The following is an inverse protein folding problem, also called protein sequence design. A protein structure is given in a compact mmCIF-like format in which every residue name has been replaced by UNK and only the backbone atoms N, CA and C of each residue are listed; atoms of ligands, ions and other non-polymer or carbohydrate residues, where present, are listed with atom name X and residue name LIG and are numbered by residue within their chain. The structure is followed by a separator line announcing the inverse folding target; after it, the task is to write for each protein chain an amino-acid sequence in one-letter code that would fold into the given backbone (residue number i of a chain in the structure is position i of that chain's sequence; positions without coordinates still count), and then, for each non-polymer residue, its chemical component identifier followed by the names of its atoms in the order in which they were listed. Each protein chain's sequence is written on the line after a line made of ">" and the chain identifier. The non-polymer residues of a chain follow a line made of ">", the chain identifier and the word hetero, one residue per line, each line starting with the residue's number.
data_IF_547927253892
#
_entry.id   IF_547927253892
#
_cell.length_a   1.000
_cell.length_b   1.000
_cell.length_c   1.000
_cell.angle_alpha   90.00
_cell.angle_beta   90.00
_cell.angle_gamma   90.00
#
_symmetry.space_group_name_H-M   'P 1'
#
loop_
_entity.id
_entity.type
_entity.pdbx_description
1 polymer ?
#
# COMPACT_ATOMS: atom_id res chain seq x y z
N UNK A 1 61.81 31.32 6.19
CA UNK A 1 60.56 31.73 6.26
C UNK A 1 59.73 31.73 4.95
N UNK A 2 58.88 30.79 5.66
CA UNK A 2 57.84 30.59 4.23
C UNK A 2 56.51 31.01 4.27
N UNK A 3 56.06 32.11 3.06
CA UNK A 3 54.37 32.47 3.12
C UNK A 3 53.98 31.21 3.04
N UNK A 4 52.73 31.63 3.23
CA UNK A 4 51.05 30.50 3.18
C UNK A 4 50.60 30.59 1.68
N UNK A 5 50.82 29.67 1.20
CA UNK A 5 49.58 30.29 -0.04
C UNK A 5 48.49 30.08 0.34
N UNK A 6 47.39 31.14 -0.53
CA UNK A 6 45.82 30.95 -0.27
C UNK A 6 45.17 29.87 -0.98
N UNK A 7 44.36 29.37 -0.56
CA UNK A 7 43.58 28.04 -0.60
C UNK A 7 42.20 28.71 -0.94
N UNK A 8 41.27 28.26 -2.34
CA UNK A 8 40.17 29.27 -2.89
C UNK A 8 39.49 27.56 -2.99
N UNK A 9 38.89 27.84 -2.07
CA UNK A 9 37.07 26.30 -2.08
C UNK A 9 36.27 26.71 -3.17
N UNK A 10 36.16 26.21 -4.46
CA UNK A 10 34.57 26.33 -5.32
C UNK A 10 33.40 25.83 -4.32
N UNK A 11 32.69 26.60 -3.54
CA UNK A 11 31.41 26.00 -3.59
C UNK A 11 30.45 25.47 -4.77
N UNK A 12 30.16 24.15 -4.52
CA UNK A 12 29.16 24.24 -6.05
C UNK A 12 28.00 24.45 -4.90
N UNK A 13 26.81 25.00 -5.85
CA UNK A 13 25.94 25.33 -5.06
C UNK A 13 24.96 24.10 -5.29
N UNK A 14 25.25 23.11 -4.44
CA UNK A 14 24.05 21.67 -4.02
C UNK A 14 23.06 22.59 -2.94
N UNK A 15 22.02 22.07 -4.12
CA UNK A 15 20.77 23.03 -3.57
C UNK A 15 20.24 22.18 -1.76
N UNK A 16 19.98 23.00 -1.34
CA UNK A 16 19.44 22.54 0.29
C UNK A 16 18.15 22.40 -0.11
N UNK A 17 17.40 21.70 -0.46
CA UNK A 17 16.31 21.01 -0.06
C UNK A 17 15.77 21.10 1.51
N UNK A 18 15.71 22.05 1.80
CA UNK A 18 14.93 22.83 2.87
C UNK A 18 14.04 21.74 3.22
N UNK A 19 13.84 20.58 4.26
CA UNK A 19 12.97 19.44 4.50
C UNK A 19 11.62 20.73 5.82
N UNK A 20 10.87 21.00 4.44
CA UNK A 20 10.06 22.08 4.79
C UNK A 20 8.97 21.25 4.98
N UNK A 21 8.10 19.48 4.93
CA UNK A 21 7.07 19.22 4.68
C UNK A 21 6.12 18.89 5.95
N UNK A 22 5.84 20.28 6.25
CA UNK A 22 4.66 20.08 7.41
C UNK A 22 3.56 20.58 6.26
N UNK A 23 2.92 19.32 5.73
CA UNK A 23 1.17 19.46 5.46
C UNK A 23 0.89 18.00 5.02
N UNK A 24 0.15 17.11 5.28
CA UNK A 24 -0.89 16.52 5.52
C UNK A 24 -1.02 16.20 3.62
N UNK A 25 -0.61 15.28 2.92
CA UNK A 25 -0.57 15.32 1.58
C UNK A 25 -0.97 13.57 1.75
N UNK A 26 -2.01 13.41 1.60
CA UNK A 26 -2.05 11.72 0.79
C UNK A 26 -1.44 11.38 -0.06
N UNK A 27 -0.02 10.89 -0.10
CA UNK A 27 0.80 10.42 -1.19
C UNK A 27 0.69 9.51 -2.13
N UNK A 28 -0.35 9.73 -3.21
CA UNK A 28 -1.17 9.40 -4.02
C UNK A 28 0.26 9.59 -5.26
N UNK A 29 0.88 8.73 -5.01
CA UNK A 29 2.17 8.35 -5.67
C UNK A 29 1.78 7.26 -7.04
N UNK A 30 0.80 7.46 -7.60
CA UNK A 30 0.15 6.62 -8.74
C UNK A 30 1.89 6.67 -9.40
N UNK A 31 2.82 5.57 -9.10
CA UNK A 31 3.78 4.83 -10.07
C UNK A 31 3.28 4.17 -10.87
N UNK A 32 3.29 4.69 -12.03
CA UNK A 32 2.88 3.99 -13.51
C UNK A 32 3.67 2.45 -13.33
N UNK A 33 3.27 1.50 -12.32
CA UNK A 33 3.26 0.03 -12.58
C UNK A 33 2.82 -0.56 -13.76
N UNK A 34 2.55 -0.83 -14.07
CA UNK A 34 2.14 -2.06 -15.62
C UNK A 34 1.21 -2.39 -14.90
N UNK A 35 -0.50 -2.17 -14.51
CA UNK A 35 -1.72 -2.42 -13.61
C UNK A 35 -1.66 -3.41 -14.88
N UNK A 36 -1.16 -4.36 -14.14
CA UNK A 36 -2.38 -5.45 -14.61
C UNK A 36 -3.96 -5.71 -13.77
N UNK A 37 -4.57 -5.31 -14.76
CA UNK A 37 -5.84 -5.35 -14.68
C UNK A 37 -6.47 -6.60 -13.88
N UNK A 38 -5.89 -7.87 -13.64
CA UNK A 38 -6.25 -8.90 -12.93
C UNK A 38 -5.96 -8.10 -11.11
N UNK A 39 -6.94 -8.71 -10.28
CA UNK A 39 -6.76 -8.30 -8.88
C UNK A 39 -5.18 -9.02 -8.08
N UNK A 40 -4.65 -8.17 -7.35
CA UNK A 40 -3.56 -8.65 -6.56
C UNK A 40 -2.34 -8.68 -7.92
N UNK A 41 -2.51 -8.03 -9.14
CA UNK A 41 -1.77 -8.99 -10.05
C UNK A 41 -1.73 -9.99 -10.29
N UNK A 42 -2.76 -10.56 -10.02
CA UNK A 42 -2.52 -12.20 -10.52
C UNK A 42 -1.93 -13.10 -9.32
N UNK A 43 -1.42 -12.36 -8.24
CA UNK A 43 -0.84 -12.71 -7.02
C UNK A 43 -1.85 -13.41 -6.28
N UNK A 44 -0.90 -14.88 -5.57
CA UNK A 44 -2.50 -15.55 -4.41
C UNK A 44 -2.67 -14.45 -3.69
N UNK A 45 -3.43 -14.93 -3.28
CA UNK A 45 -4.48 -14.54 -1.73
C UNK A 45 -4.65 -15.62 -0.31
N UNK A 46 -3.66 -14.49 0.38
CA UNK A 46 -3.75 -15.04 1.59
C UNK A 46 -4.36 -15.32 2.77
N UNK A 47 -5.18 -14.02 2.67
CA UNK A 47 -6.22 -13.73 4.07
C UNK A 47 -7.43 -13.33 2.69
N UNK A 48 -8.97 -13.51 3.75
CA UNK A 48 -9.98 -13.03 3.36
C UNK A 48 -10.82 -12.43 4.54
N UNK A 49 -11.38 -11.04 4.63
CA UNK A 49 -12.21 -10.47 5.54
C UNK A 49 -13.62 -10.06 4.83
N UNK A 50 -14.66 -10.83 5.77
CA UNK A 50 -16.11 -10.52 5.36
C UNK A 50 -16.45 -9.53 6.22
N UNK A 51 -17.47 -8.20 5.50
CA UNK A 51 -18.54 -7.48 6.61
C UNK A 51 -19.67 -8.53 7.53
N UNK A 52 -19.56 -7.82 8.46
CA UNK A 52 -20.83 -8.17 8.84
C UNK A 52 -22.09 -8.87 9.04
N UNK A 53 -22.91 -8.35 7.77
CA UNK A 53 -23.85 -8.52 7.02
C UNK A 53 -23.67 -9.37 5.65
N UNK A 54 -22.39 -9.78 5.18
CA UNK A 54 -21.76 -10.42 4.10
C UNK A 54 -22.15 -9.40 3.00
N UNK A 55 -22.06 -8.32 3.23
CA UNK A 55 -22.30 -7.25 1.54
C UNK A 55 -21.26 -6.54 1.36
N UNK A 56 -19.98 -7.29 1.82
CA UNK A 56 -18.61 -6.70 1.82
C UNK A 56 -17.78 -7.93 2.06
N UNK A 57 -16.55 -7.81 1.27
CA UNK A 57 -15.49 -8.35 1.45
C UNK A 57 -14.08 -7.66 1.32
N UNK A 58 -13.03 -8.13 1.82
CA UNK A 58 -11.74 -7.13 1.51
C UNK A 58 -10.46 -9.00 1.42
N UNK A 59 -9.84 -8.96 0.17
CA UNK A 59 -8.59 -9.57 0.01
C UNK A 59 -7.89 -9.55 -0.03
N UNK A 60 -6.37 -10.19 0.59
CA UNK A 60 -4.96 -9.70 0.55
C UNK A 60 -4.01 -10.64 0.19
N UNK A 61 -3.09 -10.09 -0.16
CA UNK A 61 -2.00 -10.74 -0.85
C UNK A 61 -0.24 -10.33 -0.71
N UNK A 62 0.30 -10.99 0.13
CA UNK A 62 1.42 -11.08 0.66
C UNK A 62 2.21 -10.93 0.00
N UNK A 63 2.73 -11.25 -1.69
CA UNK A 63 3.41 -11.10 -2.32
C UNK A 63 3.93 -9.77 -2.97
N UNK A 64 2.61 -8.73 -2.96
CA UNK A 64 2.75 -7.31 -3.52
C UNK A 64 1.79 -6.50 -2.90
N UNK A 65 1.58 -6.88 -1.78
CA UNK A 65 1.13 -6.21 -0.37
C UNK A 65 -0.31 -5.54 -0.95
N UNK A 66 -0.79 -6.02 -1.53
CA UNK A 66 -2.08 -5.68 -2.14
C UNK A 66 -3.73 -5.62 -1.05
N UNK A 67 -4.38 -4.75 -0.99
CA UNK A 67 -5.75 -5.13 -0.15
C UNK A 67 -6.82 -4.48 -1.61
N UNK A 68 -7.61 -5.65 -1.72
CA UNK A 68 -8.43 -5.19 -2.68
C UNK A 68 -10.10 -5.63 -2.07
N UNK A 69 -10.89 -4.62 -2.82
CA UNK A 69 -12.33 -4.88 -1.68
C UNK A 69 -13.41 -5.03 -2.98
N UNK A 70 -14.23 -5.83 -2.48
CA UNK A 70 -15.35 -6.59 -3.30
C UNK A 70 -16.48 -6.40 -2.77
N UNK A 71 -17.61 -6.30 -4.22
CA UNK A 71 -19.33 -5.76 -3.54
C UNK A 71 -19.59 -7.33 -3.63
N UNK A 72 -20.35 -7.93 -2.48
CA UNK A 72 -21.07 -8.74 -2.55
C UNK A 72 -22.27 -8.66 -2.58
N UNK A 73 -22.90 -8.63 -3.80
CA UNK A 73 -24.19 -7.94 -3.98
C UNK A 73 -25.24 -9.50 -4.52
N UNK A 74 -26.04 -9.51 -3.89
CA UNK A 74 -27.22 -10.40 -4.00
C UNK A 74 -27.87 -10.56 -5.13
N UNK A 75 -27.16 -11.55 -6.33
CA UNK A 75 -27.37 -11.81 -7.52
C UNK A 75 -28.80 -12.60 -7.66
N UNK A 76 -29.93 -12.12 -7.28
CA UNK A 76 -31.02 -12.79 -7.17
C UNK A 76 -31.41 -13.65 -8.27
N UNK A 77 -30.84 -13.19 -9.64
CA UNK A 77 -31.33 -13.67 -11.58
C UNK A 77 -30.21 -13.88 -12.18
N UNK A 78 -28.82 -14.06 -11.46
CA UNK A 78 -27.73 -14.64 -12.54
C UNK A 78 -27.21 -16.19 -11.88
N UNK A 79 -27.07 -17.03 -12.91
CA UNK A 79 -26.99 -18.38 -13.06
C UNK A 79 -25.49 -18.58 -12.56
N UNK A 80 -24.74 -17.27 -12.00
CA UNK A 80 -23.25 -17.77 -12.11
C UNK A 80 -22.62 -16.42 -11.06
N UNK A 81 -22.50 -16.74 -9.97
CA UNK A 81 -21.91 -15.83 -8.78
C UNK A 81 -20.56 -15.42 -8.73
N UNK A 82 -20.57 -14.47 -9.85
CA UNK A 82 -18.99 -13.85 -10.03
C UNK A 82 -18.96 -12.18 -8.99
N UNK A 83 -17.97 -12.46 -7.80
CA UNK A 83 -17.46 -11.30 -7.39
C UNK A 83 -16.86 -10.52 -8.63
N UNK A 84 -17.29 -9.16 -7.88
CA UNK A 84 -16.81 -8.13 -8.62
C UNK A 84 -15.86 -7.08 -8.08
N UNK A 85 -14.34 -6.47 -8.16
CA UNK A 85 -13.99 -6.21 -7.28
C UNK A 85 -14.59 -4.45 -7.25
N UNK A 86 -13.99 -3.78 -6.44
CA UNK A 86 -14.38 -2.42 -6.00
C UNK A 86 -13.53 -1.77 -6.60
N UNK A 87 -13.68 -0.08 -6.77
CA UNK A 87 -12.83 1.08 -6.88
C UNK A 87 -11.58 1.09 -6.04
N UNK A 88 -11.95 0.22 -4.55
CA UNK A 88 -11.06 0.01 -3.57
C UNK A 88 -9.75 -1.14 -3.93
N UNK A 89 -8.83 -0.42 -4.02
CA UNK A 89 -7.41 -0.86 -3.73
C UNK A 89 -6.66 0.20 -2.97
N UNK A 90 -5.73 -0.84 -1.90
CA UNK A 90 -4.97 -0.21 -1.17
C UNK A 90 -3.54 -1.09 -1.25
N UNK A 91 -2.58 -0.38 -1.22
CA UNK A 91 -1.09 -0.65 -1.11
C UNK A 91 -0.32 -1.00 0.17
N UNK A 92 0.02 -1.25 0.82
CA UNK A 92 0.91 -1.64 2.29
C UNK A 92 2.43 -1.32 1.63
N UNK A 93 2.89 0.20 2.03
CA UNK A 93 3.49 0.52 1.61
C UNK A 93 5.22 0.24 2.63
N UNK A 94 4.88 -0.26 3.35
CA UNK A 94 5.89 -0.66 4.75
C UNK A 94 6.15 -2.29 4.18
N UNK A 95 7.26 -2.16 3.33
CA UNK A 95 7.93 -3.46 2.71
C UNK A 95 8.47 -4.41 3.82
N UNK A 96 7.79 -4.16 4.94
CA UNK A 96 8.47 -5.49 6.22
C UNK A 96 7.03 -5.91 7.06
N UNK A 97 6.54 -5.32 6.54
CA UNK A 97 4.55 -5.36 7.17
C UNK A 97 4.46 -6.87 7.29
N UNK A 98 3.94 -7.51 8.13
CA UNK A 98 3.51 -9.42 8.05
C UNK A 98 1.68 -8.82 8.63
N UNK A 99 0.70 -8.68 7.66
CA UNK A 99 -0.50 -8.67 8.07
C UNK A 99 -0.77 -10.22 8.58
N UNK A 100 -1.48 -9.72 10.14
CA UNK A 100 -1.56 -10.29 11.16
C UNK A 100 -2.97 -10.59 11.29
N UNK A 101 -3.53 -9.55 10.85
CA UNK A 101 -5.21 -9.67 11.05
C UNK A 101 -6.00 -8.23 10.39
N UNK A 102 -7.18 -8.85 9.95
CA UNK A 102 -7.83 -7.59 9.25
C UNK A 102 -9.78 -7.91 9.73
N UNK A 103 -10.23 -6.89 9.50
CA UNK A 103 -11.48 -6.68 9.50
C UNK A 103 -12.10 -5.48 8.38
N UNK A 104 -13.52 -5.79 8.26
CA UNK A 104 -14.21 -4.89 7.57
C UNK A 104 -15.63 -4.68 8.05
N UNK A 105 -15.88 -3.52 7.84
CA UNK A 105 -17.32 -3.15 8.19
C UNK A 105 -18.09 -2.91 6.98
N UNK A 106 -19.26 -2.77 7.23
CA UNK A 106 -20.13 -3.14 6.12
C UNK A 106 -20.46 -2.17 5.23
N UNK A 107 -19.81 -0.36 6.02
CA UNK A 107 -19.71 0.72 5.61
C UNK A 107 -18.23 0.78 5.19
N UNK A 108 -17.56 -0.44 4.48
CA UNK A 108 -16.23 -0.55 3.72
C UNK A 108 -14.99 -0.03 4.60
N UNK A 109 -15.39 0.12 5.59
CA UNK A 109 -13.70 0.56 6.51
C UNK A 109 -13.35 -0.68 6.84
N UNK A 110 -11.67 -0.38 6.60
CA UNK A 110 -11.03 -1.86 7.03
C UNK A 110 -10.27 -1.24 8.37
N UNK A 111 -9.84 -2.20 9.15
CA UNK A 111 -8.95 -2.02 10.26
C UNK A 111 -8.32 -3.03 9.79
N UNK A 112 -6.58 -3.01 9.93
CA UNK A 112 -5.73 -4.02 9.95
C UNK A 112 -4.70 -3.64 11.09
N UNK A 113 -3.89 -5.16 11.32
CA UNK A 113 -2.69 -5.36 12.40
C UNK A 113 -1.68 -6.15 11.90
N UNK A 114 -0.62 -5.49 11.77
CA UNK A 114 0.61 -5.90 11.09
C UNK A 114 1.30 -5.75 12.38
N UNK A 115 2.51 -5.96 12.08
CA UNK A 115 3.97 -6.40 13.00
C UNK A 115 4.99 -6.23 11.44
N UNK A 116 5.90 -5.71 12.35
CA UNK A 116 7.14 -4.94 12.10
C UNK A 116 7.82 -5.86 11.74
N UNK A 117 8.30 -7.45 10.63
CA UNK A 117 9.16 -7.87 11.08
C UNK A 117 10.87 -6.75 10.49
N UNK A 118 11.64 -6.90 11.52
CA UNK A 118 12.12 -6.41 11.51
C UNK A 118 13.31 -8.11 11.51
N UNK A 119 13.95 -7.96 10.29
CA UNK A 119 14.49 -9.07 9.80
C UNK A 119 16.32 -8.43 9.96
N UNK A 120 16.45 -8.20 11.50
CA UNK A 120 17.79 -8.36 11.97
C UNK A 120 18.75 -9.87 11.75
N UNK A 121 18.51 -9.83 10.39
CA UNK A 121 20.14 -10.74 10.17
C UNK A 121 21.02 -10.45 10.58
N UNK A 122 21.26 -11.89 11.17
CA UNK A 122 22.72 -11.82 11.96
C UNK A 122 23.66 -12.47 10.93
#
# INVERSE_FOLDING_TARGET
>A
MSQPSDISVKIDDEIDIENNIATDVEKNIATDIEKNDEPHNGKPITMIEISPKGTYLVTYSPEDYSIIGWNVTKVVDMDEFQLKPDDYCHIITHEYKNMINMCVSDDKKLAYISDYRNDLSK
#
